data_IF_415293103227
#
_entry.id   IF_415293103227
#
_cell.length_a   1.000
_cell.length_b   1.000
_cell.length_c   1.000
_cell.angle_alpha   90.00
_cell.angle_beta   90.00
_cell.angle_gamma   90.00
#
_symmetry.space_group_name_H-M   'P 1'
#
loop_
_entity.id
_entity.type
_entity.pdbx_description
1 polymer ?
#
# COMPACT_ATOMS: atom_id res chain seq x y z
N UNK A 1 -3.73 -39.33 22.28
CA UNK A 1 -4.07 -38.08 21.72
C UNK A 1 -5.30 -37.80 21.61
N UNK A 2 -6.23 -38.36 21.30
CA UNK A 2 -7.82 -37.90 20.64
C UNK A 2 -8.53 -38.36 22.34
N UNK A 3 -8.11 -39.51 22.64
CA UNK A 3 -8.53 -40.28 24.22
C UNK A 3 -8.03 -39.42 25.48
N UNK A 4 -7.19 -37.90 24.98
CA UNK A 4 -7.15 -37.19 26.79
C UNK A 4 -7.85 -35.80 25.91
N UNK A 5 -8.50 -35.83 24.89
CA UNK A 5 -9.36 -34.53 24.32
C UNK A 5 -8.44 -33.65 23.52
N UNK A 6 -7.37 -34.17 23.09
CA UNK A 6 -6.41 -32.92 22.25
C UNK A 6 -6.91 -33.50 20.80
N UNK A 7 -6.96 -32.19 20.10
CA UNK A 7 -6.95 -32.23 19.07
C UNK A 7 -6.27 -31.62 18.02
N UNK A 8 -5.40 -33.28 17.25
CA UNK A 8 -4.04 -32.89 16.50
C UNK A 8 -4.14 -31.93 14.80
N UNK A 9 -5.60 -32.30 14.32
CA UNK A 9 -5.93 -31.43 13.35
C UNK A 9 -5.93 -30.03 13.41
N UNK A 10 -5.39 -29.44 13.21
CA UNK A 10 -5.61 -27.94 12.48
C UNK A 10 -6.81 -27.47 12.03
N UNK A 11 -7.65 -28.34 10.80
CA UNK A 11 -8.58 -28.02 10.54
C UNK A 11 -9.74 -28.23 11.12
N UNK A 12 -9.65 -29.44 11.69
CA UNK A 12 -10.68 -29.35 12.78
C UNK A 12 -10.86 -28.77 13.75
N UNK A 13 -9.71 -27.99 14.82
CA UNK A 13 -9.85 -26.99 15.59
C UNK A 13 -10.20 -25.99 15.16
N UNK A 14 -9.80 -25.60 13.85
CA UNK A 14 -10.83 -23.83 13.44
C UNK A 14 -11.89 -24.02 13.06
N UNK A 15 -12.32 -25.37 12.87
CA UNK A 15 -13.99 -25.14 12.19
C UNK A 15 -14.65 -25.96 13.41
N UNK A 16 -14.29 -25.82 14.41
CA UNK A 16 -14.37 -25.77 16.20
C UNK A 16 -14.71 -24.69 16.61
N UNK A 17 -13.35 -23.30 16.42
CA UNK A 17 -13.57 -22.60 17.04
C UNK A 17 -14.90 -21.58 16.35
N UNK A 18 -14.79 -21.74 15.05
CA UNK A 18 -15.52 -21.38 14.34
C UNK A 18 -17.01 -21.57 14.47
N UNK A 19 -17.58 -22.70 14.16
CA UNK A 19 -18.68 -23.51 14.92
C UNK A 19 -19.15 -22.69 15.91
N UNK A 20 -18.78 -22.81 16.65
CA UNK A 20 -19.10 -22.52 18.46
C UNK A 20 -19.02 -21.06 18.64
N UNK A 21 -18.01 -20.27 18.00
CA UNK A 21 -17.95 -19.31 18.26
C UNK A 21 -19.00 -18.42 17.48
N UNK A 22 -19.63 -18.76 16.41
CA UNK A 22 -20.49 -18.09 15.60
C UNK A 22 -21.84 -18.34 16.36
N UNK A 23 -21.76 -19.64 17.11
CA UNK A 23 -23.77 -19.99 17.79
C UNK A 23 -23.53 -18.85 19.15
N UNK A 24 -22.16 -18.98 19.84
CA UNK A 24 -22.11 -17.84 20.86
C UNK A 24 -22.20 -16.07 20.77
N UNK A 25 -21.83 -15.97 19.17
CA UNK A 25 -22.82 -14.31 18.90
C UNK A 25 -23.80 -14.32 18.47
N UNK A 26 -24.61 -15.04 17.90
CA UNK A 26 -25.71 -15.52 17.63
C UNK A 26 -26.79 -15.10 18.68
N UNK A 27 -26.43 -16.14 19.85
CA UNK A 27 -27.02 -15.49 21.02
C UNK A 27 -27.21 -14.23 21.45
N UNK A 28 -25.72 -13.48 21.79
CA UNK A 28 -26.22 -11.84 21.56
C UNK A 28 -26.79 -11.08 20.27
N UNK A 29 -27.32 -11.75 19.35
CA UNK A 29 -27.51 -10.76 18.05
C UNK A 29 -26.18 -10.27 17.12
N UNK A 30 -25.28 -10.88 17.36
CA UNK A 30 -23.75 -10.15 16.98
C UNK A 30 -23.27 -11.30 16.18
N UNK A 31 -22.56 -10.63 15.36
CA UNK A 31 -21.34 -11.61 14.21
C UNK A 31 -19.84 -11.44 14.73
N UNK A 32 -19.27 -12.26 14.25
CA UNK A 32 -17.87 -12.51 14.59
C UNK A 32 -17.07 -11.61 13.67
N UNK A 33 -16.15 -10.41 14.32
CA UNK A 33 -15.16 -9.81 13.67
C UNK A 33 -14.05 -10.78 13.38
N UNK A 34 -14.14 -11.26 12.31
CA UNK A 34 -13.21 -12.49 11.70
C UNK A 34 -11.87 -11.72 11.30
N UNK A 35 -10.77 -11.85 11.64
CA UNK A 35 -9.35 -11.27 10.99
C UNK A 35 -8.74 -13.12 10.31
N UNK A 36 -8.91 -13.66 9.40
CA UNK A 36 -8.27 -15.05 8.89
C UNK A 36 -6.66 -15.20 9.94
N UNK A 37 -5.88 -14.44 9.94
CA UNK A 37 -4.96 -14.13 10.53
C UNK A 37 -5.01 -14.31 11.93
N UNK A 38 -5.95 -14.22 12.59
CA UNK A 38 -6.07 -14.30 14.25
C UNK A 38 -6.41 -15.75 14.79
N UNK A 39 -7.65 -15.76 13.46
CA UNK A 39 -8.44 -17.31 13.76
C UNK A 39 -7.12 -18.70 13.65
N UNK A 40 -6.19 -17.96 12.56
CA UNK A 40 -5.07 -19.00 12.46
C UNK A 40 -3.94 -19.23 13.66
N UNK A 41 -3.43 -17.89 14.02
CA UNK A 41 -2.83 -17.56 15.79
C UNK A 41 -3.43 -18.41 16.53
N UNK A 42 -4.75 -18.25 16.79
CA UNK A 42 -5.57 -18.55 17.93
C UNK A 42 -5.77 -19.76 17.95
N UNK A 43 -5.81 -20.99 16.79
CA UNK A 43 -5.70 -22.20 16.07
C UNK A 43 -4.81 -23.32 17.26
N UNK A 44 -3.07 -22.15 16.54
CA UNK A 44 -1.97 -22.93 17.07
C UNK A 44 -1.43 -22.60 18.28
N UNK A 45 -2.33 -21.44 18.97
CA UNK A 45 -2.49 -21.50 20.41
C UNK A 45 -2.95 -22.58 21.46
N UNK A 46 -4.39 -23.19 21.24
CA UNK A 46 -5.33 -24.19 21.67
C UNK A 46 -5.19 -25.66 21.35
N UNK A 47 -5.07 -27.10 22.23
CA UNK A 47 -5.51 -28.23 21.50
C UNK A 47 -6.30 -28.42 21.80
N UNK A 48 -6.91 -28.23 22.52
CA UNK A 48 -8.83 -28.47 22.51
C UNK A 48 -9.39 -27.58 22.90
N UNK A 49 -10.04 -26.51 22.13
CA UNK A 49 -10.47 -25.00 22.06
C UNK A 49 -12.14 -25.29 22.52
N UNK A 50 -11.91 -24.34 23.84
CA UNK A 50 -13.68 -24.09 24.07
C UNK A 50 -13.62 -22.55 24.25
N UNK A 51 -14.02 -21.96 23.08
CA UNK A 51 -15.14 -20.54 23.33
C UNK A 51 -15.92 -20.25 24.58
N UNK A 52 -15.51 -19.39 24.70
CA UNK A 52 -16.75 -18.61 25.81
C UNK A 52 -16.77 -16.96 25.74
N UNK A 53 -17.95 -16.85 25.80
CA UNK A 53 -18.79 -15.86 25.50
C UNK A 53 -18.45 -15.02 27.07
N UNK A 54 -17.40 -13.91 26.66
CA UNK A 54 -17.29 -12.66 28.02
C UNK A 54 -18.20 -11.29 27.34
N UNK A 55 -18.41 -10.20 28.48
CA UNK A 55 -18.87 -9.20 28.21
C UNK A 55 -18.08 -8.04 28.84
N UNK A 56 -18.16 -6.96 28.57
CA UNK A 56 -17.22 -5.57 28.76
C UNK A 56 -18.40 -4.44 29.52
N UNK A 57 -17.84 -3.50 29.87
CA UNK A 57 -18.61 -2.29 30.03
C UNK A 57 -18.82 -1.61 28.99
N UNK A 58 -20.70 -1.06 28.77
CA UNK A 58 -20.90 -0.49 27.45
C UNK A 58 -20.36 0.77 27.96
N UNK A 59 -19.97 1.22 29.04
CA UNK A 59 -19.14 2.94 28.97
C UNK A 59 -17.74 2.88 27.99
N UNK A 60 -17.08 1.57 27.77
CA UNK A 60 -15.87 1.62 26.92
C UNK A 60 -16.64 1.72 25.47
N UNK A 61 -17.68 1.80 25.22
CA UNK A 61 -18.13 2.18 23.59
C UNK A 61 -18.13 3.08 23.25
N UNK A 62 -17.73 4.10 24.17
CA UNK A 62 -17.44 6.22 24.03
C UNK A 62 -16.17 6.13 22.84
N UNK A 63 -15.11 4.89 23.37
CA UNK A 63 -13.56 4.70 22.82
C UNK A 63 -13.96 4.23 21.12
N UNK A 64 -12.97 4.35 20.57
CA UNK A 64 -13.04 4.57 18.79
C UNK A 64 -12.99 2.40 18.89
N UNK A 65 -14.12 2.02 17.74
CA UNK A 65 -13.97 1.07 17.68
C UNK A 65 -12.74 0.22 17.21
N UNK A 66 -11.93 0.32 16.15
CA UNK A 66 -10.61 0.11 16.32
C UNK A 66 -9.66 0.08 16.91
N UNK A 67 -9.50 0.82 18.08
CA UNK A 67 -9.12 0.63 19.45
C UNK A 67 -9.39 -0.46 20.25
N UNK A 68 -10.36 -0.53 20.36
CA UNK A 68 -11.30 -1.85 21.30
C UNK A 68 -10.54 -2.81 20.88
N UNK A 69 -10.91 -2.96 19.31
CA UNK A 69 -10.81 -4.09 18.62
C UNK A 69 -9.35 -4.65 18.51
N UNK A 70 -8.28 -3.14 18.63
CA UNK A 70 -7.11 -4.05 18.77
C UNK A 70 -6.80 -4.11 20.06
N UNK A 71 -6.94 -3.64 20.78
CA UNK A 71 -6.81 -4.24 22.09
C UNK A 71 -6.84 -5.54 22.80
N UNK A 72 -8.39 -5.49 21.73
CA UNK A 72 -9.22 -7.69 22.17
C UNK A 72 -7.97 -8.13 21.45
N UNK A 73 -7.26 -7.83 20.29
CA UNK A 73 -6.73 -8.77 19.25
C UNK A 73 -5.31 -9.02 19.96
N UNK A 74 -5.00 -7.49 20.22
CA UNK A 74 -3.10 -7.61 20.15
C UNK A 74 -2.90 -7.71 21.95
N UNK A 75 -3.24 -7.62 22.77
CA UNK A 75 -3.41 -8.35 24.19
C UNK A 75 -3.76 -9.60 24.61
N UNK A 76 -5.11 -10.05 24.01
CA UNK A 76 -5.63 -11.61 24.92
C UNK A 76 -6.41 -12.09 23.14
N UNK A 77 -5.83 -12.03 22.16
CA UNK A 77 -6.39 -12.78 21.05
C UNK A 77 -7.88 -13.07 21.08
N UNK A 78 -8.60 -12.18 21.93
CA UNK A 78 -9.96 -12.02 21.80
C UNK A 78 -10.99 -11.90 19.90
N UNK A 79 -11.69 -12.18 19.75
CA UNK A 79 -12.86 -11.88 18.55
C UNK A 79 -13.96 -11.30 19.39
N UNK A 80 -13.49 -9.89 18.66
CA UNK A 80 -14.81 -9.20 18.80
C UNK A 80 -15.96 -9.51 18.30
N UNK A 81 -17.36 -8.92 18.56
CA UNK A 81 -18.56 -8.87 17.97
C UNK A 81 -19.09 -7.65 17.65
N UNK A 82 -19.87 -7.69 16.24
CA UNK A 82 -20.72 -6.51 15.98
C UNK A 82 -22.41 -6.86 15.71
N UNK A 83 -23.20 -6.03 16.06
CA UNK A 83 -24.25 -5.92 15.54
C UNK A 83 -24.31 -6.22 13.37
N UNK A 84 -25.66 -6.37 12.89
CA UNK A 84 -26.00 -6.62 11.43
C UNK A 84 -25.18 -5.07 10.81
N UNK A 85 -25.39 -4.36 11.64
CA UNK A 85 -24.92 -3.02 10.56
C UNK A 85 -23.27 -2.42 11.18
N UNK A 86 -22.28 -3.60 11.64
CA UNK A 86 -21.10 -3.76 12.01
C UNK A 86 -20.79 -2.82 13.07
N UNK A 87 -21.37 -2.41 14.22
CA UNK A 87 -21.62 -1.53 15.25
C UNK A 87 -20.82 -2.49 16.52
N UNK A 88 -20.07 -1.47 17.04
CA UNK A 88 -19.40 -2.69 18.39
C UNK A 88 -20.36 -3.16 19.43
N UNK A 89 -20.31 -4.64 19.48
CA UNK A 89 -21.22 -5.05 20.79
C UNK A 89 -20.39 -5.04 22.15
N UNK A 90 -20.65 -4.76 23.36
CA UNK A 90 -20.28 -4.64 24.20
C UNK A 90 -19.77 -6.46 24.83
N UNK A 91 -19.60 -6.86 23.80
CA UNK A 91 -19.19 -8.71 23.93
C UNK A 91 -17.88 -9.05 23.16
N UNK A 92 -17.41 -10.23 23.60
CA UNK A 92 -15.85 -10.71 23.26
C UNK A 92 -15.88 -12.35 23.25
N UNK A 93 -15.50 -12.86 22.12
CA UNK A 93 -15.04 -14.36 22.71
C UNK A 93 -13.63 -14.73 22.76
N UNK A 94 -13.27 -15.54 24.12
CA UNK A 94 -11.94 -15.84 24.30
C UNK A 94 -12.45 -17.35 23.70
N UNK A 95 -11.47 -17.95 23.92
CA UNK A 95 -10.64 -18.92 23.82
C UNK A 95 -9.89 -19.80 24.04
N UNK A 96 -10.53 -20.64 25.11
CA UNK A 96 -9.72 -21.31 26.25
C UNK A 96 -9.34 -22.55 25.66
N UNK A 97 -8.55 -23.48 26.90
CA UNK A 97 -7.94 -24.49 26.10
C UNK A 97 -7.97 -25.63 27.43
N UNK A 98 -9.00 -26.80 26.63
CA UNK A 98 -9.06 -27.91 27.43
C UNK A 98 -10.46 -28.02 28.45
N UNK A 99 -10.51 -28.74 29.75
CA UNK A 99 -11.61 -28.84 30.36
C UNK A 99 -10.93 -27.34 31.37
N UNK A 100 -12.56 -26.94 31.23
CA UNK A 100 -12.13 -25.37 32.03
C UNK A 100 -13.70 -25.31 32.49
N UNK A 101 -13.75 -24.19 33.55
CA UNK A 101 -14.78 -23.96 34.30
C UNK A 101 -14.99 -22.69 33.85
N UNK A 102 -16.18 -22.87 32.79
CA UNK A 102 -16.63 -21.35 31.85
C UNK A 102 -17.27 -20.59 32.39
N UNK A 103 -17.82 -20.20 33.82
CA UNK A 103 -17.29 -19.41 34.70
C UNK A 103 -16.40 -17.90 35.47
N UNK A 104 -15.62 -19.24 35.81
CA UNK A 104 -14.01 -18.88 36.26
C UNK A 104 -13.56 -17.86 35.40
N UNK A 105 -13.09 -18.67 34.27
CA UNK A 105 -12.56 -18.03 32.79
C UNK A 105 -13.41 -17.00 32.06
N UNK A 106 -14.71 -16.94 31.95
CA UNK A 106 -14.97 -15.89 31.50
C UNK A 106 -15.07 -14.85 32.66
N UNK A 107 -14.92 -14.45 34.29
CA UNK A 107 -15.15 -13.95 34.78
C UNK A 107 -13.13 -13.53 34.64
N UNK A 108 -12.26 -14.30 34.35
CA UNK A 108 -10.94 -13.97 34.92
C UNK A 108 -10.84 -13.23 33.67
N UNK A 109 -11.39 -13.30 32.36
CA UNK A 109 -10.81 -12.72 31.11
C UNK A 109 -11.55 -11.31 30.83
N UNK A 110 -12.74 -11.39 31.81
CA UNK A 110 -13.81 -9.86 31.34
C UNK A 110 -12.52 -9.01 32.47
N UNK A 111 -12.21 -9.27 33.62
CA UNK A 111 -11.44 -9.14 34.71
C UNK A 111 -10.04 -8.23 33.94
N UNK A 112 -9.83 -9.21 33.39
CA UNK A 112 -8.20 -8.34 32.34
C UNK A 112 -8.85 -7.78 31.21
N UNK A 113 -9.42 -7.89 30.29
CA UNK A 113 -10.20 -6.77 29.37
C UNK A 113 -10.36 -5.29 30.11
N UNK A 114 -11.00 -5.57 30.96
CA UNK A 114 -11.56 -4.02 31.66
C UNK A 114 -10.08 -3.53 32.02
N UNK A 115 -9.19 -4.25 32.80
CA UNK A 115 -8.08 -3.33 32.99
C UNK A 115 -7.43 -2.69 31.62
N UNK A 116 -7.13 -3.83 30.52
CA UNK A 116 -6.65 -3.10 29.16
C UNK A 116 -7.22 -1.92 28.58
N UNK A 117 -8.95 -1.80 28.80
CA UNK A 117 -9.53 -0.65 27.98
C UNK A 117 -10.02 0.46 29.25
N UNK A 118 -9.49 0.79 30.26
CA UNK A 118 -8.95 1.60 31.11
C UNK A 118 -7.67 2.04 30.59
N UNK A 119 -6.87 1.09 30.73
CA UNK A 119 -5.28 1.63 29.85
C UNK A 119 -5.37 2.42 28.22
N UNK A 120 -6.22 1.87 27.67
CA UNK A 120 -6.56 2.41 26.29
C UNK A 120 -7.32 3.70 26.23
N UNK A 121 -8.50 4.03 27.11
CA UNK A 121 -9.12 4.91 27.84
C UNK A 121 -8.22 6.13 28.15
N UNK A 122 -7.21 5.54 29.02
CA UNK A 122 -6.55 6.75 29.49
C UNK A 122 -5.40 7.53 28.74
N UNK A 123 -4.84 6.71 27.65
CA UNK A 123 -4.16 6.95 26.11
C UNK A 123 -5.37 7.78 25.66
N UNK A 124 -6.74 7.38 25.31
CA UNK A 124 -7.45 8.30 24.37
C UNK A 124 -7.95 9.81 24.89
N UNK A 125 -8.02 9.62 26.28
CA UNK A 125 -8.41 10.91 27.48
C UNK A 125 -6.92 11.69 26.71
N UNK A 126 -6.00 11.65 27.15
CA UNK A 126 -4.33 11.91 26.86
C UNK A 126 -4.58 12.42 25.84
N UNK A 127 -4.55 11.92 24.79
CA UNK A 127 -4.83 12.69 23.17
C UNK A 127 -5.84 13.39 22.92
N UNK A 128 -7.08 13.37 23.46
CA UNK A 128 -8.08 13.87 23.02
C UNK A 128 -8.17 15.70 23.64
N UNK A 129 -7.39 15.28 24.85
CA UNK A 129 -7.26 16.96 25.33
C UNK A 129 -6.53 17.94 24.72
N UNK A 130 -5.83 17.14 23.50
CA UNK A 130 -4.92 18.38 22.94
C UNK A 130 -5.85 18.44 21.63
N UNK A 131 -5.53 19.25 20.69
CA UNK A 131 -5.78 19.59 19.19
C UNK A 131 -4.60 18.20 18.30
N UNK A 132 -5.91 17.98 17.43
CA UNK A 132 -5.01 16.86 16.32
C UNK A 132 -3.74 17.61 16.03
N UNK A 133 -3.91 18.98 15.70
CA UNK A 133 -2.44 19.68 15.20
C UNK A 133 -1.67 20.08 16.09
N UNK A 134 -1.74 20.09 16.91
CA UNK A 134 -0.47 20.46 18.39
C UNK A 134 0.63 18.85 18.55
N UNK A 135 0.03 17.81 17.34
CA UNK A 135 1.06 16.80 17.98
C UNK A 135 1.91 16.58 16.61
N UNK A 136 1.49 17.48 15.08
CA UNK A 136 2.22 17.74 14.43
C UNK A 136 3.96 18.14 14.59
N UNK A 137 4.48 18.82 16.03
CA UNK A 137 5.37 19.12 16.72
C UNK A 137 6.38 18.32 17.28
N UNK A 138 5.10 17.41 17.69
CA UNK A 138 5.72 16.34 18.72
C UNK A 138 6.49 15.41 18.38
N UNK A 139 6.65 15.25 16.30
CA UNK A 139 7.29 14.68 15.04
C UNK A 139 8.46 14.74 15.59
N UNK A 140 9.33 15.87 15.73
CA UNK A 140 10.43 16.63 16.12
C UNK A 140 11.52 15.53 17.24
N UNK A 141 9.93 14.98 18.29
CA UNK A 141 10.53 13.79 19.50
C UNK A 141 10.82 12.17 18.24
N UNK A 142 10.56 12.24 17.03
CA UNK A 142 10.51 10.68 16.39
C UNK A 142 12.09 10.73 15.64
N UNK A 143 12.51 10.28 15.98
CA UNK A 143 13.91 10.21 14.62
C UNK A 143 13.55 9.52 13.53
N UNK A 144 13.85 9.96 12.18
CA UNK A 144 13.65 9.25 11.41
C UNK A 144 14.87 8.84 10.77
N UNK A 145 16.05 9.66 10.40
CA UNK A 145 17.45 9.30 10.20
C UNK A 145 18.19 9.98 10.66
N UNK A 146 19.69 9.52 10.90
CA UNK A 146 20.61 10.53 11.58
C UNK A 146 20.90 11.45 10.24
N UNK A 147 21.04 11.17 9.41
CA UNK A 147 21.04 12.28 8.35
C UNK A 147 19.95 12.84 7.58
N UNK A 148 18.65 12.49 7.84
CA UNK A 148 17.62 13.21 7.48
C UNK A 148 16.94 13.74 8.34
N UNK A 149 16.84 13.74 9.73
CA UNK A 149 16.56 14.40 10.78
C UNK A 149 15.03 13.64 11.49
N UNK A 150 14.23 14.18 11.58
CA UNK A 150 12.75 13.77 12.76
C UNK A 150 11.84 13.64 11.44
N UNK A 151 10.82 13.01 11.81
CA UNK A 151 9.35 12.97 11.66
C UNK A 151 8.93 14.03 11.20
N UNK A 152 9.03 15.12 11.75
CA UNK A 152 8.42 15.97 11.08
C UNK A 152 9.47 16.60 10.35
N UNK A 153 10.94 16.66 9.82
CA UNK A 153 11.46 17.32 9.02
C UNK A 153 11.50 16.33 7.63
N UNK A 154 10.78 15.24 8.44
CA UNK A 154 10.28 14.20 6.52
C UNK A 154 8.86 14.43 6.01
N UNK A 155 8.15 15.44 7.25
CA UNK A 155 6.95 15.78 6.85
C UNK A 155 6.68 17.00 6.11
N UNK A 156 7.56 17.60 6.62
CA UNK A 156 7.57 19.25 5.75
C UNK A 156 8.18 19.34 4.36
N UNK A 157 9.18 18.11 4.30
CA UNK A 157 9.71 17.82 2.77
C UNK A 157 8.52 16.72 1.75
N UNK A 158 7.55 16.32 2.55
CA UNK A 158 6.44 15.66 1.80
C UNK A 158 5.46 17.01 1.52
N UNK A 159 5.41 17.72 2.37
CA UNK A 159 4.22 19.06 2.24
C UNK A 159 5.22 19.87 1.21
N UNK A 160 6.13 20.01 1.26
CA UNK A 160 6.27 21.17 0.02
C UNK A 160 6.43 20.37 -1.54
N UNK A 161 6.80 19.20 -1.86
CA UNK A 161 6.41 18.67 -2.63
C UNK A 161 4.93 18.33 -3.52
N UNK A 162 3.83 18.43 -2.18
CA UNK A 162 2.64 17.91 -2.62
C UNK A 162 1.76 18.92 -4.40
N UNK A 163 2.21 19.95 -4.15
CA UNK A 163 1.92 21.50 -5.07
C UNK A 163 2.06 20.59 -6.68
N UNK A 164 3.43 20.24 -6.65
CA UNK A 164 4.35 19.92 -8.31
C UNK A 164 3.82 18.04 -8.51
N UNK A 165 3.81 17.43 -7.62
CA UNK A 165 3.31 16.30 -7.81
C UNK A 165 1.35 16.60 -7.89
N UNK A 166 0.92 16.89 -7.25
CA UNK A 166 -0.35 16.80 -6.99
C UNK A 166 -0.64 17.83 -9.36
N UNK A 167 0.10 18.46 -9.63
CA UNK A 167 -0.14 19.27 -11.00
C UNK A 167 0.50 18.36 -12.08
N UNK A 168 1.56 17.30 -11.46
CA UNK A 168 2.35 16.16 -12.43
C UNK A 168 1.38 15.04 -12.64
N UNK A 169 0.37 15.12 -11.64
CA UNK A 169 -0.62 13.86 -11.72
C UNK A 169 -2.20 14.40 -12.47
N UNK A 170 -2.11 15.57 -13.06
CA UNK A 170 -2.96 16.04 -13.27
C UNK A 170 -4.48 16.65 -12.18
N UNK A 171 -4.28 17.08 -10.80
CA UNK A 171 -5.36 16.92 -9.65
C UNK A 171 -5.54 18.64 -10.36
N UNK A 172 -6.90 19.07 -9.99
CA UNK A 172 -7.30 20.50 -9.78
C UNK A 172 -7.07 21.18 -8.38
N UNK A 173 -7.05 22.53 -8.33
CA UNK A 173 -6.44 23.27 -7.17
C UNK A 173 -7.32 23.13 -6.02
N UNK A 174 -8.19 22.55 -5.95
CA UNK A 174 -9.46 22.65 -5.17
C UNK A 174 -8.50 21.21 -4.08
N UNK A 175 -8.41 20.22 -5.06
CA UNK A 175 -7.95 18.96 -4.68
C UNK A 175 -6.37 18.74 -4.53
N UNK A 176 -5.86 19.88 -5.05
CA UNK A 176 -4.32 20.60 -4.53
C UNK A 176 -4.40 20.76 -2.77
N UNK A 177 -5.06 21.54 -2.93
CA UNK A 177 -5.36 22.35 -1.51
C UNK A 177 -5.65 21.40 -0.83
N UNK A 178 -6.80 20.67 -0.23
CA UNK A 178 -7.27 19.47 0.12
C UNK A 178 -5.91 18.11 1.05
N UNK A 179 -5.31 18.48 -0.17
CA UNK A 179 -3.83 17.55 -0.65
C UNK A 179 -3.12 18.22 0.73
N UNK A 180 -2.91 19.52 0.28
CA UNK A 180 -1.78 20.49 1.03
C UNK A 180 -2.25 20.38 3.12
N UNK A 181 -3.94 20.71 2.86
CA UNK A 181 -3.92 20.44 4.13
C UNK A 181 -4.00 19.19 5.14
N UNK A 182 -4.36 18.17 4.21
CA UNK A 182 -3.91 16.45 5.08
C UNK A 182 -2.84 16.71 5.23
N UNK A 183 -1.29 16.90 4.22
CA UNK A 183 0.18 17.18 4.52
C UNK A 183 0.48 17.42 5.90
N UNK A 184 0.01 18.79 5.87
CA UNK A 184 -0.08 19.99 7.27
C UNK A 184 -0.01 18.90 8.59
N UNK A 185 -0.99 17.99 8.67
CA UNK A 185 -1.54 16.95 9.62
C UNK A 185 -0.71 15.98 9.84
N UNK A 186 -0.48 15.20 8.60
CA UNK A 186 0.14 13.75 8.33
C UNK A 186 1.03 12.98 9.17
N UNK A 187 0.58 12.11 9.34
CA UNK A 187 1.66 11.37 10.26
C UNK A 187 1.39 12.06 11.82
N UNK A 188 0.76 12.95 12.28
CA UNK A 188 0.63 13.56 13.50
C UNK A 188 0.45 12.90 14.73
N UNK A 189 -0.22 12.02 14.04
CA UNK A 189 -0.85 10.97 15.47
C UNK A 189 0.17 9.97 15.46
N UNK A 190 1.30 9.56 14.83
CA UNK A 190 2.47 9.04 15.40
C UNK A 190 2.83 9.73 16.89
N UNK A 191 2.93 10.52 16.90
CA UNK A 191 3.16 11.26 18.51
C UNK A 191 1.82 11.10 19.19
N UNK A 192 0.94 10.59 19.54
CA UNK A 192 -0.49 10.25 20.27
C UNK A 192 -0.09 9.06 20.88
N UNK A 193 -0.56 9.01 22.12
CA UNK A 193 -0.26 8.18 23.14
C UNK A 193 -1.01 7.08 22.55
N UNK A 194 -1.74 6.84 22.38
CA UNK A 194 -2.46 5.64 21.60
C UNK A 194 -1.90 5.12 20.41
N UNK A 195 -1.34 5.64 19.46
CA UNK A 195 -0.98 5.11 18.54
C UNK A 195 1.20 4.67 18.96
N UNK A 196 1.16 5.57 20.25
CA UNK A 196 2.71 5.13 20.69
C UNK A 196 2.89 3.66 21.40
N UNK A 197 1.41 3.24 21.92
CA UNK A 197 0.98 1.67 22.49
C UNK A 197 0.74 0.70 21.35
N UNK A 198 -0.22 1.30 20.43
CA UNK A 198 -0.98 0.45 19.52
C UNK A 198 -0.30 1.21 17.50
N UNK A 199 0.90 0.74 17.38
CA UNK A 199 1.80 1.54 16.18
C UNK A 199 0.73 1.01 14.70
N UNK A 200 0.34 0.08 14.91
CA UNK A 200 -0.56 -0.55 14.17
C UNK A 200 -2.11 0.43 13.48
N UNK A 201 -1.99 1.02 14.68
CA UNK A 201 -3.47 2.06 14.41
C UNK A 201 -3.22 3.25 13.93
N UNK A 202 -1.93 3.37 13.49
CA UNK A 202 -1.37 5.26 12.72
C UNK A 202 -2.24 4.78 11.21
N UNK A 203 -2.34 6.25 10.87
CA UNK A 203 -3.34 6.42 10.00
C UNK A 203 -4.92 5.92 9.96
N UNK A 204 -5.28 5.25 11.01
CA UNK A 204 -6.67 5.26 11.47
C UNK A 204 -7.07 6.19 12.39
N UNK A 205 -5.94 6.01 13.66
CA UNK A 205 -6.38 7.47 14.69
C UNK A 205 -6.10 9.22 13.92
N UNK A 206 -5.33 8.87 12.66
CA UNK A 206 -5.30 10.53 12.49
C UNK A 206 -6.24 10.72 11.85
N UNK A 207 -7.46 9.87 10.94
CA UNK A 207 -8.49 9.98 10.65
C UNK A 207 -9.86 10.28 11.70
N UNK A 208 -9.43 9.18 12.52
CA UNK A 208 -10.38 9.53 13.68
C UNK A 208 -9.79 10.76 14.53
N UNK A 209 -8.82 11.50 14.55
CA UNK A 209 -8.89 12.36 15.55
C UNK A 209 -9.57 13.70 14.68
N UNK A 210 -9.00 13.74 13.11
CA UNK A 210 -9.70 14.62 12.57
C UNK A 210 -10.91 15.00 12.37
N UNK A 211 -12.03 14.20 11.85
CA UNK A 211 -12.97 13.80 11.73
C UNK A 211 -13.57 14.34 13.34
N UNK A 212 -13.33 13.67 14.23
CA UNK A 212 -13.59 14.26 16.02
C UNK A 212 -13.31 15.60 16.14
N UNK A 213 -12.52 16.60 15.17
CA UNK A 213 -11.92 18.02 15.61
C UNK A 213 -13.00 18.52 14.42
N UNK A 214 -13.63 17.98 13.35
CA UNK A 214 -14.59 18.97 12.72
C UNK A 214 -13.99 19.49 11.23
N UNK A 215 -12.36 18.57 10.82
CA UNK A 215 -11.93 18.67 9.70
C UNK A 215 -12.54 17.86 8.56
N UNK A 216 -12.69 18.26 7.36
CA UNK A 216 -13.70 17.44 6.41
C UNK A 216 -13.21 16.02 6.17
N UNK A 217 -13.74 15.42 5.41
CA UNK A 217 -14.03 13.91 5.61
C UNK A 217 -12.95 13.42 4.28
N UNK A 218 -12.81 14.33 3.50
CA UNK A 218 -11.34 14.27 2.03
C UNK A 218 -10.21 14.68 3.27
N UNK A 219 -9.90 15.45 3.55
CA UNK A 219 -8.75 15.55 4.59
C UNK A 219 -8.76 14.29 5.53
N UNK A 220 -9.42 14.27 6.12
CA UNK A 220 -9.51 12.90 7.16
C UNK A 220 -9.52 11.70 6.10
N UNK A 221 -9.73 11.23 5.11
CA UNK A 221 -9.96 9.85 4.25
C UNK A 221 -8.12 10.00 4.05
N UNK A 222 -7.48 11.29 3.17
CA UNK A 222 -6.07 11.10 2.77
C UNK A 222 -5.32 10.99 4.26
N UNK A 223 -5.73 11.39 5.60
CA UNK A 223 -4.61 11.21 6.50
C UNK A 223 -4.16 9.34 6.70
N UNK A 224 -5.86 8.51 6.51
CA UNK A 224 -5.38 7.76 6.89
C UNK A 224 -4.21 6.67 5.43
N UNK A 225 -5.33 7.49 4.49
CA UNK A 225 -4.65 6.73 3.33
C UNK A 225 -3.31 6.81 2.59
N UNK A 226 -2.49 7.90 3.19
CA UNK A 226 -1.06 7.86 3.77
C UNK A 226 0.35 6.91 3.66
N UNK A 227 -0.35 6.13 4.75
CA UNK A 227 -0.63 4.59 4.98
C UNK A 227 -0.44 3.73 3.96
N UNK A 228 -1.19 3.61 3.52
CA UNK A 228 -1.72 2.57 2.15
C UNK A 228 -0.73 2.76 0.52
N UNK A 229 -0.79 1.35 0.18
CA UNK A 229 -0.86 0.32 0.57
C UNK A 229 0.41 0.10 1.67
N UNK A 230 -0.38 -0.56 3.06
CA UNK A 230 0.67 -1.14 4.08
C UNK A 230 1.27 -1.96 3.85
N UNK A 231 1.36 -3.16 2.75
CA UNK A 231 1.81 -4.60 2.55
C UNK A 231 1.46 -4.83 0.96
N UNK A 232 2.15 -5.70 0.31
CA UNK A 232 1.32 -5.62 -1.27
C UNK A 232 0.10 -6.43 -0.96
N UNK A 233 -0.39 -6.23 -1.88
CA UNK A 233 -2.01 -6.93 -1.54
C UNK A 233 -2.56 -6.32 -0.99
N UNK A 234 -2.50 -5.18 -0.24
CA UNK A 234 -3.38 -4.43 0.41
C UNK A 234 -4.33 -3.49 -0.06
N UNK A 235 -5.41 -2.83 0.68
CA UNK A 235 -5.94 -1.69 0.06
C UNK A 235 -5.30 -0.34 -0.47
N UNK A 236 -6.05 0.39 -1.60
CA UNK A 236 -5.03 1.56 -2.04
C UNK A 236 -5.79 2.54 -1.70
N UNK A 237 -4.91 3.92 -1.30
CA UNK A 237 -6.11 4.84 -1.48
C UNK A 237 -6.74 4.99 -2.46
N UNK A 238 -8.13 5.70 -2.12
CA UNK A 238 -8.98 5.97 -2.80
C UNK A 238 -9.45 7.30 -3.10
N UNK A 239 -8.86 8.04 -2.10
CA UNK A 239 -8.95 9.53 -2.78
C UNK A 239 -8.03 10.10 -3.36
N UNK A 240 -7.87 10.97 -4.28
CA UNK A 240 -6.99 11.73 -5.11
C UNK A 240 -6.12 12.07 -4.11
N UNK A 241 -6.45 13.26 -3.01
CA UNK A 241 -5.52 13.64 -1.88
C UNK A 241 -4.56 12.40 -1.02
N UNK A 242 -5.13 11.42 -0.75
CA UNK A 242 -4.38 10.37 -0.34
C UNK A 242 -3.60 9.26 -1.63
N UNK A 243 -4.29 9.65 -2.60
CA UNK A 243 -3.48 8.85 -3.71
C UNK A 243 -1.83 10.15 -3.58
N UNK A 244 -1.90 11.78 -3.70
CA UNK A 244 -0.99 11.83 -4.09
C UNK A 244 0.33 12.12 -2.94
N UNK A 245 -0.71 12.08 -1.56
CA UNK A 245 -0.16 12.24 -0.19
C UNK A 245 0.89 10.63 0.15
N UNK A 246 -0.01 9.88 -0.33
CA UNK A 246 0.66 8.42 -0.10
C UNK A 246 2.06 8.13 -1.29
N UNK A 247 1.83 8.89 -2.47
CA UNK A 247 3.01 8.90 -3.51
C UNK A 247 4.33 9.70 -3.09
N UNK A 248 3.90 10.63 -2.59
CA UNK A 248 4.66 11.96 -2.08
C UNK A 248 5.48 10.96 -0.97
N UNK A 249 4.81 10.63 0.46
CA UNK A 249 5.98 9.75 1.40
C UNK A 249 6.53 8.86 1.03
N UNK A 250 6.44 8.10 -0.15
CA UNK A 250 7.30 7.24 -0.73
C UNK A 250 8.07 7.48 -1.25
N UNK A 251 8.18 8.60 -2.16
CA UNK A 251 9.13 9.36 -2.96
C UNK A 251 9.66 9.96 -1.88
N UNK A 252 9.64 11.08 -1.00
CA UNK A 252 10.65 10.76 -0.14
C UNK A 252 11.65 10.20 1.15
N UNK A 253 10.64 8.84 1.06
CA UNK A 253 11.67 8.07 1.92
C UNK A 253 12.45 7.07 1.02
N UNK A 254 12.37 7.20 -0.68
CA UNK A 254 12.66 6.29 -1.28
C UNK A 254 13.91 7.03 -1.72
N UNK A 255 13.78 8.46 -1.69
CA UNK A 255 15.15 9.28 -2.22
C UNK A 255 15.98 9.72 -1.39
N UNK A 256 15.36 9.96 -0.14
CA UNK A 256 16.54 10.26 1.30
C UNK A 256 17.03 9.13 1.86
N UNK A 257 16.48 7.87 1.90
CA UNK A 257 17.28 7.15 2.00
C UNK A 257 18.66 6.51 1.52
N UNK A 258 18.26 6.36 0.02
CA UNK A 258 19.30 6.16 -0.90
C UNK A 258 20.32 7.10 -1.19
N UNK A 259 19.69 8.61 -0.65
CA UNK A 259 21.04 9.00 -0.45
C UNK A 259 21.89 9.27 1.16
N UNK A 260 20.97 8.87 2.40
CA UNK A 260 21.20 8.61 3.22
C UNK A 260 22.53 7.38 3.21
N UNK A 261 23.00 7.09 2.23
CA UNK A 261 23.45 5.29 2.38
C UNK A 261 22.66 4.16 2.39
N UNK A 262 21.31 4.15 3.03
CA UNK A 262 20.78 3.37 3.49
C UNK A 262 19.62 1.99 2.06
N UNK A 263 20.43 1.72 0.92
CA UNK A 263 20.36 1.39 -0.14
C UNK A 263 20.14 0.11 0.65
N UNK A 264 19.36 -1.02 -0.22
CA UNK A 264 19.17 -2.79 0.60
C UNK A 264 20.11 -3.14 -0.01
N UNK A 265 20.83 -4.10 0.53
CA UNK A 265 21.79 -5.37 -0.22
C UNK A 265 20.41 -6.48 -0.67
N UNK A 266 21.40 -6.98 -1.16
CA UNK A 266 20.74 -8.44 -1.23
C UNK A 266 20.01 -9.33 -0.24
N UNK A 267 20.46 -9.27 1.01
CA UNK A 267 20.14 -10.28 1.88
C UNK A 267 19.24 -9.28 3.24
N UNK A 268 19.92 -7.69 3.27
CA UNK A 268 19.31 -6.72 4.18
C UNK A 268 18.09 -5.57 3.58
N UNK A 269 17.15 -5.01 4.12
CA UNK A 269 16.78 -4.09 3.95
C UNK A 269 15.99 -3.39 5.18
N UNK A 270 16.23 -2.62 5.69
CA UNK A 270 16.42 -1.99 7.43
C UNK A 270 15.03 -1.51 7.70
N UNK A 271 15.10 -0.57 6.47
CA UNK A 271 13.93 0.51 6.46
C UNK A 271 12.99 -0.06 5.34
N UNK A 272 12.59 -0.64 4.76
CA UNK A 272 11.90 -1.44 4.39
C UNK A 272 11.72 -0.98 2.59
N UNK A 273 12.72 -0.39 1.91
CA UNK A 273 12.71 0.49 0.25
C UNK A 273 11.97 -0.81 -0.05
N UNK A 274 12.75 -2.39 -0.17
CA UNK A 274 11.68 -2.96 -1.46
C UNK A 274 10.20 -2.43 -1.34
N UNK A 275 9.77 -2.61 0.29
CA UNK A 275 8.17 -3.04 0.49
C UNK A 275 7.69 -1.05 -0.11
N UNK A 276 8.39 -0.10 0.10
CA UNK A 276 7.92 1.26 -0.04
C UNK A 276 7.80 1.66 -1.55
N UNK A 277 9.11 0.84 -2.27
CA UNK A 277 9.31 1.25 -3.99
C UNK A 277 7.68 0.18 -4.57
N UNK A 278 7.37 -1.43 -4.24
CA UNK A 278 6.65 -1.89 -4.75
C UNK A 278 5.16 -1.25 -4.26
N UNK A 279 4.64 -0.68 -3.18
CA UNK A 279 3.76 -0.28 -2.63
C UNK A 279 3.37 1.03 -3.60
N UNK A 280 4.98 1.95 -4.16
CA UNK A 280 4.74 3.04 -4.88
C UNK A 280 4.37 2.58 -6.37
N UNK A 281 5.37 1.52 -6.91
CA UNK A 281 4.50 0.64 -8.31
C UNK A 281 2.83 0.58 -8.20
N UNK A 282 2.49 -0.11 -7.13
CA UNK A 282 0.82 -0.42 -6.78
C UNK A 282 0.01 0.51 -6.72
N UNK A 283 0.88 1.40 -6.44
CA UNK A 283 -0.23 2.68 -6.45
C UNK A 283 -0.61 3.34 -8.02
N UNK A 284 0.87 3.56 -8.63
CA UNK A 284 1.01 4.18 -9.74
C UNK A 284 0.17 3.52 -11.22
N UNK A 285 0.43 2.21 -10.90
CA UNK A 285 -0.54 1.30 -11.90
C UNK A 285 -1.46 0.82 -11.68
N UNK A 286 -2.49 0.57 -10.50
CA UNK A 286 -3.47 -0.16 -9.80
C UNK A 286 -4.36 1.24 -9.87
N UNK A 287 -4.06 2.07 -9.94
CA UNK A 287 -4.98 3.34 -9.84
C UNK A 287 -4.65 4.61 -11.07
N UNK A 288 -3.90 3.54 -11.75
CA UNK A 288 -4.12 3.78 -13.73
C UNK A 288 -3.57 5.70 -13.36
N UNK A 289 -2.14 5.70 -12.64
CA UNK A 289 -2.03 7.55 -12.71
C UNK A 289 -0.49 7.66 -13.34
N UNK A 290 -0.89 8.34 -14.50
CA UNK A 290 0.28 8.63 -15.24
C UNK A 290 0.99 9.59 -14.88
N UNK A 291 2.40 9.53 -14.10
CA UNK A 291 3.19 10.14 -13.89
C UNK A 291 4.44 9.84 -14.47
N UNK A 292 5.30 10.50 -14.42
CA UNK A 292 6.61 10.41 -15.12
C UNK A 292 7.63 10.30 -13.70
N UNK A 293 7.89 9.35 -13.77
CA UNK A 293 8.86 8.66 -12.67
C UNK A 293 9.87 9.53 -12.33
N UNK A 294 10.70 9.98 -13.56
CA UNK A 294 11.62 10.51 -13.35
C UNK A 294 11.96 12.28 -12.76
N UNK A 295 10.97 12.89 -13.09
CA UNK A 295 10.37 14.13 -12.44
C UNK A 295 9.63 13.94 -11.28
N UNK A 296 8.99 13.14 -10.94
CA UNK A 296 8.46 13.15 -9.68
C UNK A 296 10.12 12.53 -8.56
N UNK A 297 10.42 11.92 -9.17
CA UNK A 297 12.03 11.84 -8.03
C UNK A 297 12.55 13.01 -8.52
N UNK A 298 12.65 13.63 -9.12
CA UNK A 298 13.13 15.12 -9.27
C UNK A 298 12.72 16.30 -8.33
N UNK A 299 11.41 15.93 -8.06
CA UNK A 299 10.75 16.84 -7.34
C UNK A 299 10.78 16.73 -5.85
N UNK A 300 10.78 15.35 -5.54
CA UNK A 300 11.61 14.77 -4.09
C UNK A 300 12.85 15.32 -4.17
N UNK A 301 13.68 14.53 -4.43
CA UNK A 301 15.16 15.11 -5.05
C UNK A 301 15.51 16.83 -4.64
N UNK A 302 14.97 17.67 -5.06
CA UNK A 302 15.41 19.01 -5.10
C UNK A 302 14.91 19.01 -2.99
N UNK A 303 14.20 18.85 -2.75
CA UNK A 303 13.96 19.21 -1.34
C UNK A 303 14.90 18.35 -0.50
N UNK A 304 15.80 17.25 -0.65
CA UNK A 304 16.70 16.48 -0.21
C UNK A 304 18.33 16.79 -0.90
N UNK A 305 18.79 17.22 -2.17
CA UNK A 305 19.84 17.61 -2.22
C UNK A 305 20.33 15.81 -3.40
N UNK A 306 19.92 15.60 -4.06
CA UNK A 306 20.56 13.89 -4.17
C UNK A 306 20.40 13.54 -5.70
N UNK A 307 21.22 12.39 -5.98
CA UNK A 307 21.47 11.75 -7.14
C UNK A 307 20.01 10.48 -7.05
N UNK A 308 19.45 11.03 -8.53
CA UNK A 308 18.30 10.12 -8.53
C UNK A 308 18.02 8.64 -9.45
N UNK A 309 19.16 8.25 -10.21
CA UNK A 309 19.76 7.41 -11.01
C UNK A 309 19.16 5.92 -10.83
N UNK A 310 20.14 5.89 -9.31
CA UNK A 310 19.99 4.72 -8.62
C UNK A 310 18.40 4.38 -7.92
N UNK A 311 18.00 5.79 -7.60
CA UNK A 311 16.32 5.59 -7.63
C UNK A 311 15.24 4.71 -8.43
N UNK A 312 15.52 5.58 -9.47
CA UNK A 312 14.53 5.19 -10.60
C UNK A 312 15.04 3.93 -11.31
N UNK A 313 16.02 3.53 -10.90
CA UNK A 313 16.54 1.80 -11.55
C UNK A 313 16.08 0.91 -10.97
N UNK A 314 15.80 1.36 -9.62
CA UNK A 314 15.67 0.41 -8.51
C UNK A 314 13.94 0.24 -8.32
N UNK A 315 13.21 1.41 -8.43
CA UNK A 315 11.80 1.35 -8.88
C UNK A 315 11.27 0.91 -10.01
N UNK A 316 11.99 0.92 -10.94
CA UNK A 316 12.19 0.08 -12.29
C UNK A 316 11.82 -1.38 -11.99
N UNK A 317 13.09 -2.15 -11.51
CA UNK A 317 13.05 -3.13 -10.90
C UNK A 317 12.03 -3.63 -10.37
N UNK A 318 11.74 -2.76 -9.50
CA UNK A 318 10.01 -3.57 -8.73
C UNK A 318 9.23 -3.43 -9.54
N UNK A 319 8.71 -2.46 -10.55
CA UNK A 319 7.70 -2.94 -11.60
C UNK A 319 8.22 -3.81 -12.61
N UNK A 320 9.17 -4.27 -12.69
CA UNK A 320 9.42 -6.14 -13.32
C UNK A 320 9.20 -7.21 -12.76
N UNK A 321 9.42 -6.62 -11.05
CA UNK A 321 9.11 -7.81 -10.47
C UNK A 321 7.15 -7.51 -10.28
N UNK A 322 6.43 -6.76 -10.21
CA UNK A 322 5.44 -6.53 -9.91
C UNK A 322 4.98 -6.96 -11.56
N UNK A 323 5.17 -6.88 -12.37
CA UNK A 323 4.79 -7.21 -13.83
C UNK A 323 4.74 -8.87 -14.02
N UNK A 324 5.71 -9.22 -13.46
CA UNK A 324 5.84 -10.96 -13.51
C UNK A 324 4.69 -11.57 -12.67
N UNK A 325 4.96 -11.03 -11.54
CA UNK A 325 4.37 -11.53 -10.32
C UNK A 325 2.72 -11.32 -10.52
N UNK A 326 2.43 -10.72 -11.58
CA UNK A 326 1.27 -10.81 -12.14
C UNK A 326 1.15 -11.35 -13.07
N UNK A 327 1.75 -12.50 -13.42
CA UNK A 327 2.10 -13.30 -14.56
C UNK A 327 2.54 -13.33 -15.94
N UNK A 328 2.92 -11.83 -16.25
CA UNK A 328 3.08 -11.28 -17.50
C UNK A 328 5.13 -12.25 -18.04
N UNK A 329 5.23 -12.98 -19.06
CA UNK A 329 6.38 -13.36 -19.52
C UNK A 329 7.32 -12.40 -19.53
N UNK A 330 8.40 -12.38 -18.60
CA UNK A 330 9.87 -11.37 -18.27
C UNK A 330 10.16 -11.27 -19.06
N UNK A 331 10.17 -11.64 -20.73
CA UNK A 331 10.91 -11.20 -22.16
C UNK A 331 9.99 -9.78 -22.34
N UNK A 332 8.95 -10.25 -22.50
CA UNK A 332 8.04 -9.07 -22.57
C UNK A 332 7.94 -7.68 -21.62
N UNK A 333 8.17 -8.53 -20.56
CA UNK A 333 8.67 -7.39 -19.57
C UNK A 333 9.43 -6.10 -19.91
N UNK A 334 10.39 -7.12 -19.84
CA UNK A 334 11.74 -5.94 -20.37
C UNK A 334 11.84 -5.43 -21.37
N UNK A 335 11.37 -6.33 -22.17
CA UNK A 335 10.97 -5.19 -23.46
C UNK A 335 10.94 -3.79 -23.84
N UNK A 336 9.35 -4.12 -22.84
CA UNK A 336 8.26 -3.02 -22.64
C UNK A 336 9.47 -2.08 -21.86
N UNK A 337 10.29 -2.48 -20.20
CA UNK A 337 10.74 -1.52 -19.33
C UNK A 337 11.60 -0.79 -20.20
N UNK A 338 12.57 -1.13 -21.22
CA UNK A 338 13.43 -0.41 -21.93
C UNK A 338 12.85 0.61 -22.51
N UNK A 339 11.61 0.71 -22.66
CA UNK A 339 11.11 2.13 -23.77
C UNK A 339 10.43 2.87 -22.68
N UNK A 340 9.83 2.13 -21.57
CA UNK A 340 8.22 2.71 -20.93
C UNK A 340 8.55 2.71 -19.56
N UNK A 341 9.67 2.49 -18.80
CA UNK A 341 9.93 2.43 -17.28
C UNK A 341 9.55 3.47 -16.57
N UNK A 342 10.22 4.91 -17.55
CA UNK A 342 9.73 5.82 -17.11
C UNK A 342 8.14 6.14 -16.69
N UNK A 343 6.66 5.81 -17.36
CA UNK A 343 5.88 5.82 -16.90
C UNK A 343 5.21 4.39 -16.49
N UNK A 344 4.56 3.78 -15.54
CA UNK A 344 4.99 3.19 -14.79
C UNK A 344 3.40 2.19 -15.00
N UNK A 345 2.17 3.06 -15.09
CA UNK A 345 0.93 2.55 -15.26
C UNK A 345 0.81 2.19 -17.18
N UNK A 346 1.41 3.10 -17.73
CA UNK A 346 1.46 2.84 -19.26
C UNK A 346 2.73 1.76 -19.44
N UNK A 347 3.52 1.62 -19.03
CA UNK A 347 4.25 0.17 -19.18
C UNK A 347 3.66 -0.89 -18.42
N UNK A 348 2.81 -0.89 -17.59
CA UNK A 348 1.94 -1.77 -17.38
C UNK A 348 0.89 -2.33 -18.33
N UNK A 349 -0.05 -0.90 -18.78
CA UNK A 349 -0.72 -1.20 -20.08
C UNK A 349 -0.29 -1.70 -20.98
N UNK A 350 1.10 -1.28 -21.85
CA UNK A 350 1.78 -1.61 -22.40
C UNK A 350 1.80 -3.43 -22.47
N UNK A 351 2.54 -3.70 -21.26
CA UNK A 351 2.58 -4.96 -20.91
C UNK A 351 1.58 -6.26 -20.96
N UNK A 352 0.68 -5.44 -20.36
CA UNK A 352 -0.67 -7.02 -20.91
C UNK A 352 -1.01 -6.78 -21.71
N UNK A 353 -1.40 -5.52 -22.70
CA UNK A 353 -1.69 -5.55 -24.03
C UNK A 353 -0.40 -6.74 -25.09
N UNK A 354 0.70 -6.37 -24.73
CA UNK A 354 2.02 -7.34 -25.04
C UNK A 354 1.96 -9.10 -24.86
N UNK A 355 1.54 -9.45 -23.71
CA UNK A 355 1.35 -10.40 -23.90
C UNK A 355 -0.01 -10.99 -23.71
N UNK A 356 -1.24 -10.06 -24.13
CA UNK A 356 -2.08 -10.86 -25.13
C UNK A 356 -2.06 -11.01 -26.05
N UNK A 357 -0.88 -10.47 -26.97
CA UNK A 357 -0.82 -10.26 -28.20
C UNK A 357 0.64 -11.20 -28.77
N UNK A 358 1.22 -11.85 -27.34
CA UNK A 358 2.14 -12.86 -27.86
C UNK A 358 1.61 -14.22 -27.48
N UNK A 359 0.38 -14.25 -27.13
CA UNK A 359 -0.45 -15.60 -27.29
C UNK A 359 -1.22 -15.48 -28.63
N UNK A 360 -1.00 -14.85 -29.43
CA UNK A 360 -1.87 -14.33 -30.82
C UNK A 360 -0.66 -14.82 -32.03
N UNK A 361 -1.33 -15.33 -32.44
CA UNK A 361 -0.49 -15.30 -33.96
C UNK A 361 0.11 -14.25 -34.75
N UNK A 362 -0.41 -12.91 -34.32
CA UNK A 362 -0.35 -11.79 -35.22
C UNK A 362 1.43 -11.35 -34.52
N UNK A 363 1.65 -11.64 -33.72
CA UNK A 363 2.98 -11.16 -33.09
C UNK A 363 3.90 -11.85 -33.68
N UNK A 364 4.10 -13.25 -33.37
CA UNK A 364 4.92 -14.16 -34.08
C UNK A 364 5.42 -13.37 -35.92
N UNK A 365 3.77 -13.53 -36.44
CA UNK A 365 3.85 -13.12 -38.14
C UNK A 365 4.89 -11.73 -38.32
N UNK A 366 4.41 -10.44 -37.21
CA UNK A 366 5.25 -9.29 -37.35
C UNK A 366 6.86 -9.49 -36.63
N UNK A 367 7.04 -10.32 -35.92
CA UNK A 367 8.60 -10.73 -35.48
C UNK A 367 9.26 -11.05 -36.78
N UNK A 368 8.56 -11.95 -37.27
CA UNK A 368 8.80 -12.70 -38.52
C UNK A 368 9.21 -11.84 -39.64
N UNK A 369 8.00 -11.09 -39.98
CA UNK A 369 8.46 -9.69 -40.91
C UNK A 369 9.47 -8.62 -41.02
N UNK A 370 9.66 -8.34 -39.38
CA UNK A 370 10.74 -7.42 -39.07
C UNK A 370 11.87 -8.10 -39.33
N UNK A 371 11.88 -9.36 -38.43
CA UNK A 371 13.63 -10.04 -38.59
C UNK A 371 14.18 -10.57 -39.45
N UNK A 372 13.36 -10.85 -40.65
CA UNK A 372 14.14 -11.09 -41.91
C UNK A 372 14.79 -10.28 -42.81
N UNK A 373 14.69 -9.14 -42.99
CA UNK A 373 15.26 -7.72 -43.05
C UNK A 373 16.60 -7.56 -42.45
N UNK A 374 16.48 -7.22 -41.12
CA UNK A 374 17.58 -7.37 -40.27
C UNK A 374 18.14 -8.63 -40.12
N UNK A 375 18.07 -9.76 -40.59
CA UNK A 375 18.82 -10.62 -40.59
C UNK A 375 19.92 -10.94 -42.07
N UNK A 376 18.99 -10.06 -43.34
CA UNK A 376 19.53 -10.17 -44.51
C UNK A 376 21.16 -9.22 -44.39
N UNK A 377 20.73 -8.03 -43.58
CA UNK A 377 21.58 -7.07 -43.48
C UNK A 377 22.60 -7.17 -42.50
N UNK A 378 22.85 -7.82 -41.42
CA UNK A 378 23.60 -8.11 -40.25
C UNK A 378 24.91 -8.17 -40.90
N UNK A 379 25.74 -7.58 -40.79
CA UNK A 379 27.53 -7.72 -40.64
C UNK A 379 27.55 -7.22 -42.79
N UNK A 380 26.30 -6.85 -43.37
CA UNK A 380 26.64 -5.82 -44.50
C UNK A 380 26.95 -4.49 -44.45
N UNK A 381 27.98 -4.18 -45.34
CA UNK A 381 28.00 -2.32 -45.13
C UNK A 381 26.74 -2.24 -46.01
N UNK A 382 25.48 -1.70 -45.94
CA UNK A 382 24.66 -1.69 -46.89
C UNK A 382 25.10 0.22 -47.18
N UNK A 383 25.65 0.57 -48.74
CA UNK A 383 25.67 2.02 -49.15
C UNK A 383 24.44 2.30 -49.67
N UNK A 384 23.95 3.85 -48.92
CA UNK A 384 22.39 4.28 -48.73
C UNK A 384 22.36 4.93 -49.77
N UNK A 385 23.23 4.83 -50.92
CA UNK A 385 23.20 5.46 -51.86
C UNK A 385 22.52 4.53 -53.21
N UNK A 386 21.59 3.94 -52.55
CA UNK A 386 20.43 3.50 -53.77
C UNK A 386 19.41 4.51 -53.91
N UNK A 387 19.10 4.13 -55.40
CA UNK A 387 18.51 4.92 -55.72
C UNK A 387 16.82 4.48 -55.58
N UNK A 388 15.91 4.85 -54.34
CA UNK A 388 15.05 4.21 -54.00
C UNK A 388 13.52 4.55 -55.07
N UNK A 389 13.55 3.05 -55.29
CA UNK A 389 12.16 2.24 -56.28
C UNK A 389 11.39 3.76 -55.59
N UNK A 390 10.55 4.25 -56.52
CA UNK A 390 9.49 5.36 -56.65
C UNK A 390 7.99 4.91 -55.57
N UNK A 391 7.88 3.32 -55.90
CA UNK A 391 6.99 2.64 -55.46
C UNK A 391 7.26 2.43 -53.86
N UNK A 392 8.24 2.05 -53.70
CA UNK A 392 8.86 1.27 -52.12
C UNK A 392 9.16 3.16 -51.38
N UNK A 393 9.00 4.19 -51.81
CA UNK A 393 9.21 5.33 -51.27
C UNK A 393 8.01 5.98 -51.21
N UNK A 394 7.03 5.50 -52.58
CA UNK A 394 5.79 5.99 -51.91
C UNK A 394 5.26 4.76 -50.70
N UNK A 395 4.97 3.94 -50.78
CA UNK A 395 4.56 2.93 -49.56
C UNK A 395 5.34 3.21 -48.12
N UNK A 396 6.66 3.53 -48.24
CA UNK A 396 7.40 4.03 -46.86
C UNK A 396 6.56 5.14 -46.47
N UNK A 397 6.19 6.12 -47.21
CA UNK A 397 6.11 7.52 -47.03
C UNK A 397 5.15 7.48 -46.31
N UNK A 398 4.21 6.26 -47.19
CA UNK A 398 2.43 6.36 -47.02
C UNK A 398 2.04 5.27 -45.39
N UNK A 399 3.40 4.59 -44.66
CA UNK A 399 3.60 3.92 -43.56
C UNK A 399 4.20 4.97 -42.72
N UNK A 400 4.45 5.39 -42.68
CA UNK A 400 4.97 6.85 -41.83
C UNK A 400 3.79 8.16 -41.65
N UNK A 401 3.35 8.17 -42.73
CA UNK A 401 2.27 9.18 -42.49
C UNK A 401 1.08 8.39 -41.11
N UNK A 402 0.65 7.16 -41.85
CA UNK A 402 -0.18 6.35 -40.83
C UNK A 402 0.20 6.30 -38.98
N UNK A 403 1.48 6.25 -39.28
CA UNK A 403 2.60 5.88 -38.08
C UNK A 403 2.97 7.54 -37.28
N UNK A 404 2.98 8.82 -37.99
CA UNK A 404 2.78 9.93 -37.61
C UNK A 404 1.37 10.13 -36.85
N UNK A 405 0.22 9.81 -37.25
CA UNK A 405 -1.44 9.82 -37.42
C UNK A 405 -1.33 8.90 -35.55
N UNK A 406 -0.18 7.88 -35.12
CA UNK A 406 -0.72 7.61 -33.83
C UNK A 406 -0.49 8.38 -32.97
N UNK A 407 -1.03 7.89 -31.63
CA UNK A 407 -1.37 9.17 -30.46
C UNK A 407 0.24 8.81 -30.00
N UNK A 408 0.86 10.21 -29.67
CA UNK A 408 1.90 10.55 -28.80
C UNK A 408 2.18 9.98 -27.89
N UNK A 409 3.71 9.02 -27.83
CA UNK A 409 3.82 8.16 -27.30
C UNK A 409 3.66 6.56 -27.85
N UNK A 410 3.59 6.34 -28.85
CA UNK A 410 3.12 4.96 -29.55
C UNK A 410 4.88 4.98 -30.48
N UNK A 411 5.44 6.08 -30.96
CA UNK A 411 6.61 5.92 -31.54
C UNK A 411 6.88 7.48 -31.78
N UNK A 412 8.40 7.61 -31.45
CA UNK A 412 8.92 8.72 -31.37
C UNK A 412 9.73 8.95 -32.66
N UNK A 413 9.36 9.29 -34.22
CA UNK A 413 9.81 9.42 -35.56
C UNK A 413 11.03 9.98 -34.94
N UNK A 414 11.15 11.20 -34.29
CA UNK A 414 12.43 11.93 -34.12
C UNK A 414 13.99 11.62 -33.92
N UNK A 415 13.73 10.80 -33.68
CA UNK A 415 14.98 9.45 -33.64
C UNK A 415 15.72 8.52 -34.45
N UNK A 416 14.65 8.60 -35.81
CA UNK A 416 14.98 7.58 -37.25
C UNK A 416 15.75 8.51 -37.87
N UNK A 417 16.96 8.53 -38.26
CA UNK A 417 17.96 9.13 -39.28
C UNK A 417 17.43 9.14 -40.46
N UNK A 418 17.31 10.58 -41.09
CA UNK A 418 16.32 10.95 -42.08
C UNK A 418 14.98 11.31 -41.83
N UNK A 419 14.18 11.80 -40.89
CA UNK A 419 13.33 12.62 -40.55
C UNK A 419 13.54 14.17 -40.15
#
# INVERSE_FOLDING_TARGET
>A
MQQAGISVDTEQRKKTILEQSNNLAKGVGGCLVMQSSLLEEVVNLVEAPVPVLGKFSESFLVLPKDLLVMVMQKHQKYFALTDDKGTLLPYFIAVANGAINESVVKKGNEAVLRARYEDAKFFYELDTSKRFSEFRGQLNGILFHEKLGTMEDKMIRVESTINELGLALGLSEDKIQITREAASLAMSDLSTAVVTEFTSLSGIMARHYALREGYSEQVSEALFEITLPRFSGDILPETDAGTVLSIADRLDSLVGLFGAGCQPSSTNDPFGLRRISYGLVQVLVEKDRNLDLRHALEVAASVQSLKIDTVHQFVTRRLEQFLVDKGINPEVVRAILVERANWPGLAAKSAYKMETLSRGELLPKVVEAYSRPTRIVRGKDVDVDTQEDERIRKNRLALLRNISELPRGIADLSVLPGF
#
